data_IF_283174871480
#
_entry.id   IF_283174871480
#
_cell.length_a   1.000
_cell.length_b   1.000
_cell.length_c   1.000
_cell.angle_alpha   90.00
_cell.angle_beta   90.00
_cell.angle_gamma   90.00
#
_symmetry.space_group_name_H-M   'P 1'
#
loop_
_entity.id
_entity.type
_entity.pdbx_description
1 polymer ?
#
# COMPACT_ATOMS: atom_id res chain seq x y z
N UNK A 1 66.59 -25.30 -11.83
CA UNK A 1 65.66 -24.45 -12.37
C UNK A 1 64.10 -25.03 -12.19
N UNK A 2 63.72 -24.11 -11.10
CA UNK A 2 62.21 -23.66 -10.75
C UNK A 2 61.91 -22.28 -11.40
N UNK A 3 61.24 -22.49 -12.43
CA UNK A 3 60.58 -21.40 -13.39
C UNK A 3 59.24 -21.23 -12.52
N UNK A 4 58.81 -19.90 -11.77
CA UNK A 4 58.14 -19.74 -11.29
C UNK A 4 57.37 -18.93 -12.51
N UNK A 5 56.20 -19.19 -13.10
CA UNK A 5 55.19 -19.12 -13.78
C UNK A 5 54.73 -17.59 -13.28
N UNK A 6 55.10 -16.53 -13.51
CA UNK A 6 54.82 -15.83 -13.03
C UNK A 6 53.05 -15.44 -14.28
N UNK A 7 52.30 -15.49 -13.82
CA UNK A 7 50.70 -15.28 -14.50
C UNK A 7 50.75 -13.71 -14.47
N UNK A 8 50.50 -13.29 -15.85
CA UNK A 8 50.03 -12.28 -16.35
C UNK A 8 48.90 -10.97 -15.60
N UNK A 9 49.86 -9.75 -14.58
CA UNK A 9 48.45 -9.26 -13.81
C UNK A 9 47.65 -8.76 -14.22
N UNK A 10 47.07 -9.03 -15.69
CA UNK A 10 45.86 -7.96 -16.00
C UNK A 10 44.25 -9.28 -16.25
N UNK A 11 44.85 -10.67 -15.49
CA UNK A 11 43.72 -11.59 -15.02
C UNK A 11 42.72 -11.19 -13.93
N UNK A 12 43.84 -10.90 -13.20
CA UNK A 12 42.84 -10.61 -11.72
C UNK A 12 42.31 -8.99 -11.32
N UNK A 13 42.52 -8.25 -12.83
CA UNK A 13 41.87 -7.06 -12.67
C UNK A 13 40.17 -6.78 -13.52
N UNK A 14 40.51 -7.98 -14.73
CA UNK A 14 39.47 -8.18 -15.55
C UNK A 14 38.13 -8.80 -14.70
N UNK A 15 38.57 -9.84 -13.52
CA UNK A 15 37.83 -10.68 -12.73
C UNK A 15 37.48 -9.73 -12.08
N UNK A 16 38.11 -8.90 -11.02
CA UNK A 16 37.41 -7.78 -10.40
C UNK A 16 36.47 -6.65 -10.64
N UNK A 17 36.69 -6.38 -12.04
CA UNK A 17 36.04 -5.70 -12.82
C UNK A 17 34.69 -6.35 -13.35
N UNK A 18 34.39 -7.35 -13.52
CA UNK A 18 33.43 -7.79 -13.54
C UNK A 18 32.78 -8.50 -12.70
N UNK A 19 33.20 -8.94 -11.62
CA UNK A 19 32.51 -8.52 -9.80
C UNK A 19 31.80 -7.57 -9.25
N UNK A 20 32.49 -6.34 -10.01
CA UNK A 20 31.89 -5.40 -9.50
C UNK A 20 30.59 -4.76 -10.46
N UNK A 21 30.70 -5.06 -11.70
CA UNK A 21 29.88 -5.04 -12.11
C UNK A 21 28.57 -5.36 -12.27
N UNK A 22 28.24 -6.75 -11.66
CA UNK A 22 27.42 -7.49 -11.09
C UNK A 22 26.94 -7.13 -9.86
N UNK A 23 27.96 -7.16 -9.10
CA UNK A 23 26.97 -6.30 -7.65
C UNK A 23 26.58 -4.80 -7.72
N UNK A 24 26.88 -4.04 -8.70
CA UNK A 24 26.60 -2.83 -8.93
C UNK A 24 25.13 -3.09 -9.70
N UNK A 25 24.99 -4.10 -10.51
CA UNK A 25 23.70 -4.13 -11.63
C UNK A 25 22.75 -5.01 -10.23
N UNK A 26 23.20 -5.96 -9.47
CA UNK A 26 22.28 -6.32 -8.49
C UNK A 26 21.91 -5.75 -7.23
N UNK A 27 22.23 -4.32 -7.06
CA UNK A 27 22.34 -3.35 -6.06
C UNK A 27 21.30 -2.72 -6.79
N UNK A 28 21.43 -1.95 -8.26
CA UNK A 28 20.54 -0.92 -8.46
C UNK A 28 19.36 -1.53 -9.05
N UNK A 29 19.36 -3.26 -9.36
CA UNK A 29 18.10 -3.59 -9.75
C UNK A 29 17.00 -3.85 -8.50
N UNK A 30 17.92 -4.34 -7.60
CA UNK A 30 17.12 -4.13 -5.97
C UNK A 30 16.27 -2.88 -5.15
N UNK A 31 17.63 -2.25 -5.70
CA UNK A 31 17.00 -0.68 -5.39
C UNK A 31 15.46 -0.14 -6.11
N UNK A 32 15.94 -0.30 -7.58
CA UNK A 32 14.77 -0.10 -8.46
C UNK A 32 13.36 -0.94 -8.03
N UNK A 33 13.77 -1.73 -7.82
CA UNK A 33 12.39 -3.06 -7.37
C UNK A 33 12.04 -2.39 -5.87
N UNK A 34 12.87 -1.92 -5.16
CA UNK A 34 12.48 -1.92 -3.89
C UNK A 34 11.36 0.02 -3.78
N UNK A 35 12.02 0.46 -4.53
CA UNK A 35 11.14 2.15 -5.05
C UNK A 35 9.69 1.43 -5.97
N UNK A 36 9.68 0.39 -6.73
CA UNK A 36 8.69 0.64 -7.16
C UNK A 36 7.56 -0.48 -6.46
N UNK A 37 7.78 -1.27 -5.52
CA UNK A 37 6.92 -1.49 -4.42
C UNK A 37 6.75 -0.80 -3.28
N UNK A 38 7.58 0.43 -3.30
CA UNK A 38 7.25 1.86 -1.98
C UNK A 38 5.95 2.40 -2.71
N UNK A 39 6.10 2.53 -4.37
CA UNK A 39 5.12 3.19 -5.06
C UNK A 39 3.64 2.80 -5.10
N UNK A 40 3.97 1.11 -5.51
CA UNK A 40 2.59 0.51 -4.97
C UNK A 40 2.17 0.62 -4.06
N UNK A 41 2.63 0.31 -2.84
CA UNK A 41 2.19 0.21 -1.70
C UNK A 41 1.67 1.66 -1.53
N UNK A 42 2.07 2.66 -1.56
CA UNK A 42 1.55 3.88 -1.21
C UNK A 42 0.30 4.32 -2.89
N UNK A 43 0.19 3.86 -3.75
CA UNK A 43 -0.91 3.50 -4.76
C UNK A 43 -1.82 3.18 -3.88
N UNK A 44 -2.07 1.31 -3.20
CA UNK A 44 -2.76 1.14 -2.94
C UNK A 44 -3.61 1.77 -1.79
N UNK A 45 -2.71 2.04 -0.99
CA UNK A 45 -2.98 3.00 0.46
C UNK A 45 -3.83 4.16 0.01
N UNK A 46 -3.18 5.22 -0.62
CA UNK A 46 -4.13 6.28 -0.93
C UNK A 46 -5.42 6.28 -1.79
N UNK A 47 -5.59 4.90 -2.68
CA UNK A 47 -6.64 4.76 -3.13
C UNK A 47 -7.86 4.06 -2.04
N UNK A 48 -7.36 3.15 -1.31
CA UNK A 48 -7.98 2.46 -0.03
C UNK A 48 -8.82 4.15 0.62
N UNK A 49 -7.55 4.81 0.69
CA UNK A 49 -7.92 5.77 1.98
C UNK A 49 -8.93 6.72 0.98
N UNK A 50 -9.41 6.89 -0.25
CA UNK A 50 -9.80 7.80 -0.91
C UNK A 50 -11.50 7.09 -1.25
N UNK A 51 -11.14 5.64 -1.36
CA UNK A 51 -12.63 5.21 -0.99
C UNK A 51 -13.35 4.83 0.51
N UNK A 52 -12.40 5.08 1.56
CA UNK A 52 -13.29 5.15 2.63
C UNK A 52 -13.77 6.05 3.23
N UNK A 53 -12.89 7.07 2.65
CA UNK A 53 -13.51 8.13 2.69
C UNK A 53 -14.85 9.10 2.12
N UNK A 54 -14.69 8.57 0.89
CA UNK A 54 -15.70 8.36 0.01
C UNK A 54 -17.10 7.86 0.36
N UNK A 55 -16.70 6.25 0.74
CA UNK A 55 -17.72 6.08 1.46
C UNK A 55 -18.80 6.29 3.26
N UNK A 56 -17.49 6.98 3.67
CA UNK A 56 -17.76 7.73 5.11
C UNK A 56 -18.73 8.86 4.82
N UNK A 57 -18.24 9.38 3.94
CA UNK A 57 -19.48 11.13 3.62
C UNK A 57 -20.75 10.10 2.89
N UNK A 58 -20.78 9.23 2.12
CA UNK A 58 -21.76 8.71 1.79
C UNK A 58 -22.93 8.25 2.92
N UNK A 59 -22.12 7.43 3.73
CA UNK A 59 -23.26 6.79 4.93
C UNK A 59 -23.52 7.69 5.58
N UNK A 60 -22.63 9.44 5.70
CA UNK A 60 -23.13 10.16 6.40
C UNK A 60 -24.02 11.01 6.05
N UNK A 61 -24.75 11.09 4.69
CA UNK A 61 -25.85 11.64 4.61
C UNK A 61 -27.54 11.41 5.09
N UNK A 62 -28.32 12.37 5.21
CA UNK A 62 -29.49 11.56 5.93
C UNK A 62 -30.27 10.51 5.50
N UNK A 63 -30.03 10.28 4.27
CA UNK A 63 -30.70 9.13 3.47
C UNK A 63 -29.72 8.24 3.35
N UNK A 64 -28.86 7.85 4.00
CA UNK A 64 -27.69 6.34 3.84
C UNK A 64 -27.78 5.91 5.30
N UNK A 65 -27.35 4.99 5.28
CA UNK A 65 -26.89 4.17 6.24
C UNK A 65 -25.47 3.42 6.27
N UNK A 66 -24.86 2.63 7.46
CA UNK A 66 -23.61 1.88 7.51
C UNK A 66 -23.38 1.59 6.30
N UNK A 67 -24.20 0.40 5.75
CA UNK A 67 -24.12 -0.93 5.10
C UNK A 67 -23.77 -0.21 3.89
N UNK A 68 -24.47 0.78 3.31
CA UNK A 68 -24.46 1.88 1.90
C UNK A 68 -23.06 2.20 1.68
N UNK A 69 -22.49 2.72 3.17
CA UNK A 69 -21.15 3.80 3.45
C UNK A 69 -20.14 2.39 2.67
N UNK A 70 -20.37 1.32 3.27
CA UNK A 70 -19.14 0.19 3.21
C UNK A 70 -19.39 -0.50 2.13
N UNK A 71 -20.96 -0.68 1.48
CA UNK A 71 -20.80 -1.05 0.28
C UNK A 71 -20.17 -0.12 -0.95
N UNK A 72 -20.47 1.45 -0.67
CA UNK A 72 -20.20 2.13 -1.45
C UNK A 72 -18.42 1.89 -1.48
N UNK A 73 -17.55 1.84 -0.50
CA UNK A 73 -16.29 1.59 -0.19
C UNK A 73 -15.64 0.37 -1.14
N UNK A 74 -16.48 -0.52 -1.10
CA UNK A 74 -16.28 -2.05 -1.61
C UNK A 74 -16.42 -1.77 -3.03
N UNK A 75 -17.12 -1.03 -3.48
CA UNK A 75 -17.19 -0.93 -5.01
C UNK A 75 -16.49 -0.27 -5.89
N UNK A 76 -15.71 1.10 -5.03
CA UNK A 76 -14.15 1.73 -5.06
C UNK A 76 -13.33 1.26 -5.37
N UNK A 77 -12.99 0.23 -4.55
CA UNK A 77 -11.85 -0.59 -4.11
C UNK A 77 -12.10 -1.48 -5.05
N UNK A 78 -12.77 -2.41 -5.44
CA UNK A 78 -13.20 -3.20 -6.43
C UNK A 78 -12.55 -2.99 -7.81
N UNK A 79 -13.50 -1.70 -8.41
CA UNK A 79 -13.18 -0.92 -9.35
C UNK A 79 -11.53 -0.61 -9.78
N UNK A 80 -11.37 0.02 -8.36
CA UNK A 80 -9.93 0.66 -8.58
C UNK A 80 -8.54 -0.70 -8.63
N UNK A 81 -8.80 -1.31 -7.59
CA UNK A 81 -7.77 -2.42 -7.04
C UNK A 81 -8.38 -4.00 -7.47
N UNK A 82 -9.22 -4.31 -7.66
CA UNK A 82 -10.06 -5.48 -7.74
C UNK A 82 -10.59 -5.96 -6.35
N UNK A 83 -11.71 -6.98 -6.38
CA UNK A 83 -12.29 -7.91 -5.00
C UNK A 83 -11.22 -8.09 -4.21
N UNK A 84 -9.78 -8.76 -4.41
CA UNK A 84 -9.23 -8.89 -3.48
C UNK A 84 -9.35 -7.83 -2.09
N UNK A 85 -8.76 -6.47 -2.37
CA UNK A 85 -8.43 -5.34 -1.49
C UNK A 85 -9.56 -5.20 -0.83
N UNK A 86 -10.77 -5.66 -1.60
CA UNK A 86 -12.24 -4.62 -0.33
C UNK A 86 -13.18 -6.21 0.22
N UNK A 87 -12.30 -6.87 0.77
CA UNK A 87 -12.67 -8.18 1.79
C UNK A 87 -12.94 -7.92 3.14
N UNK A 88 -12.35 -6.93 3.82
CA UNK A 88 -12.50 -6.73 4.74
C UNK A 88 -12.92 -5.04 4.81
N UNK A 89 -14.20 -4.78 4.96
CA UNK A 89 -14.45 -3.31 4.99
C UNK A 89 -15.39 -3.28 5.87
N UNK A 90 -15.36 -2.38 7.01
CA UNK A 90 -16.37 -2.11 7.94
C UNK A 90 -16.53 -0.73 7.92
N UNK A 91 -18.24 -0.60 8.34
CA UNK A 91 -18.70 0.73 8.70
C UNK A 91 -19.15 1.19 10.23
N UNK A 92 -18.87 2.33 10.94
CA UNK A 92 -19.78 2.50 11.96
C UNK A 92 -19.47 3.81 12.85
N UNK A 93 -20.19 4.42 13.45
CA UNK A 93 -20.54 5.40 14.42
C UNK A 93 -19.47 5.63 14.86
N UNK A 94 -18.56 7.21 14.89
CA UNK A 94 -17.65 7.66 15.48
C UNK A 94 -17.67 8.59 16.23
N UNK A 95 -16.67 9.49 16.83
CA UNK A 95 -16.58 10.51 17.03
C UNK A 95 -15.67 11.08 16.07
N UNK A 96 -15.66 12.18 15.62
CA UNK A 96 -14.88 12.90 14.79
C UNK A 96 -15.14 13.96 14.82
N UNK A 97 -13.63 14.36 15.38
CA UNK A 97 -13.27 16.04 15.78
C UNK A 97 -14.44 16.75 17.06
N UNK A 98 -14.81 15.84 17.53
CA UNK A 98 -15.80 16.15 18.88
C UNK A 98 -17.21 16.34 18.28
N UNK A 99 -17.45 15.72 16.78
CA UNK A 99 -18.90 15.52 16.50
C UNK A 99 -19.19 14.38 16.48
N UNK A 100 -20.43 14.00 16.30
CA UNK A 100 -20.99 12.40 15.69
C UNK A 100 -20.61 12.11 14.02
N UNK A 101 -19.83 11.05 13.72
CA UNK A 101 -19.70 10.66 12.30
C UNK A 101 -19.85 9.65 12.20
N UNK A 102 -19.48 9.23 11.41
CA UNK A 102 -19.21 7.58 10.47
C UNK A 102 -18.11 7.63 10.36
N UNK A 103 -17.55 6.80 10.45
CA UNK A 103 -16.24 5.67 10.19
C UNK A 103 -15.81 4.50 9.35
N UNK A 104 -15.01 4.65 8.43
CA UNK A 104 -15.14 3.46 7.35
C UNK A 104 -14.08 2.93 7.69
N UNK A 105 -13.87 1.22 7.99
CA UNK A 105 -12.59 0.91 8.53
C UNK A 105 -11.92 -0.13 7.17
N UNK A 106 -11.27 -0.28 6.84
CA UNK A 106 -10.46 -1.44 5.62
C UNK A 106 -9.56 -1.94 5.81
N UNK A 107 -8.85 -2.96 5.79
CA UNK A 107 -7.78 -3.96 5.80
C UNK A 107 -7.82 -4.82 4.81
N UNK A 108 -6.61 -4.28 4.03
CA UNK A 108 -5.98 -4.62 2.91
C UNK A 108 -5.32 -5.24 2.98
N UNK A 109 -4.69 -6.14 2.00
CA UNK A 109 -3.43 -7.15 2.27
C UNK A 109 -2.80 -6.34 1.37
N UNK A 110 -1.08 -6.25 1.89
CA UNK A 110 0.01 -5.31 1.26
C UNK A 110 0.57 -6.19 0.17
N UNK A 111 0.83 -6.28 -0.83
CA UNK A 111 1.87 -7.14 -1.78
C UNK A 111 2.91 -6.88 -1.54
N UNK A 112 3.64 -7.27 -0.40
CA UNK A 112 5.04 -6.98 0.15
C UNK A 112 5.83 -8.32 -0.41
N UNK A 113 6.56 -8.40 -1.56
CA UNK A 113 7.16 -9.54 -1.88
C UNK A 113 8.39 -9.59 -1.24
N UNK A 114 8.80 -10.50 -0.40
CA UNK A 114 9.61 -11.24 -0.42
C UNK A 114 10.93 -10.43 0.80
N UNK A 115 11.46 -9.59 1.78
CA UNK A 115 12.18 -9.64 2.59
C UNK A 115 11.31 -9.31 3.92
N UNK A 116 10.12 -9.31 4.05
CA UNK A 116 9.46 -9.06 5.64
C UNK A 116 8.34 -9.87 5.63
N UNK A 117 8.39 -11.89 6.01
CA UNK A 117 7.09 -12.20 5.46
C UNK A 117 5.89 -12.12 6.77
N UNK A 118 5.29 -11.18 7.09
CA UNK A 118 4.56 -10.56 7.36
C UNK A 118 3.28 -10.12 6.79
N UNK A 119 2.44 -10.86 7.12
CA UNK A 119 0.94 -10.98 6.55
C UNK A 119 0.43 -9.68 7.10
N UNK A 120 1.41 -8.14 7.12
CA UNK A 120 0.53 -7.33 7.81
C UNK A 120 -0.47 -6.34 6.55
N UNK A 121 -1.77 -7.04 7.08
CA UNK A 121 -2.99 -5.99 6.53
C UNK A 121 -2.55 -4.49 6.39
N UNK A 122 -2.27 -3.26 5.82
CA UNK A 122 -2.50 -2.25 6.01
C UNK A 122 -4.37 -2.02 6.29
N UNK A 123 -4.56 -1.37 7.48
CA UNK A 123 -5.39 -0.50 8.41
C UNK A 123 -5.58 0.65 7.64
N UNK A 124 -6.76 1.17 7.02
CA UNK A 124 -6.78 2.28 6.64
C UNK A 124 -8.48 2.78 7.06
N UNK A 125 -8.54 4.03 7.55
CA UNK A 125 -9.72 4.64 7.71
C UNK A 125 -10.26 5.66 7.39
N UNK A 126 -11.34 5.70 6.60
CA UNK A 126 -12.00 6.98 6.26
C UNK A 126 -12.98 7.63 7.24
N UNK A 127 -12.93 9.12 7.47
CA UNK A 127 -13.78 9.46 8.18
C UNK A 127 -15.03 10.31 7.52
N UNK A 128 -16.27 10.81 8.07
CA UNK A 128 -16.94 12.10 7.60
C UNK A 128 -17.60 12.47 8.93
N UNK A 129 -18.08 13.62 9.20
CA UNK A 129 -18.93 14.16 10.20
C UNK A 129 -20.55 13.84 9.75
N UNK A 130 -21.45 13.42 10.58
CA UNK A 130 -22.67 13.66 10.29
C UNK A 130 -23.15 15.44 10.35
N UNK A 131 -23.59 15.20 9.27
CA UNK A 131 -24.79 16.71 8.86
C UNK A 131 -26.20 16.33 9.43
N UNK A 132 -25.80 16.61 11.05
CA UNK A 132 -27.31 17.07 11.88
C UNK A 132 -28.14 18.29 11.09
N UNK A 133 -29.00 18.19 9.90
CA UNK A 133 -29.88 19.23 9.86
C UNK A 133 -30.59 19.71 11.10
N UNK A 134 -29.82 20.81 11.49
CA UNK A 134 -30.09 21.65 12.56
C UNK A 134 -32.04 22.58 12.02
N UNK A 135 -32.71 21.43 12.65
CA UNK A 135 -34.17 22.32 12.10
C UNK A 135 -33.96 23.78 12.73
N UNK A 136 -34.03 24.22 12.51
CA UNK A 136 -34.34 25.95 12.71
C UNK A 136 -35.91 25.93 13.14
#
# INVERSE_FOLDING_TARGET
MIRRWRRPPGERERGSAVAEFVMVTALLTALTLAVLQLALALHIRNTVLDAAAEGARYAALADSGLEQGAERSRDLITAALGPAYARDVSAGYAEVAGYPGVRVRVLVPLPLFGLLGMDRGLEVEGNAVVEDLVDE
#
